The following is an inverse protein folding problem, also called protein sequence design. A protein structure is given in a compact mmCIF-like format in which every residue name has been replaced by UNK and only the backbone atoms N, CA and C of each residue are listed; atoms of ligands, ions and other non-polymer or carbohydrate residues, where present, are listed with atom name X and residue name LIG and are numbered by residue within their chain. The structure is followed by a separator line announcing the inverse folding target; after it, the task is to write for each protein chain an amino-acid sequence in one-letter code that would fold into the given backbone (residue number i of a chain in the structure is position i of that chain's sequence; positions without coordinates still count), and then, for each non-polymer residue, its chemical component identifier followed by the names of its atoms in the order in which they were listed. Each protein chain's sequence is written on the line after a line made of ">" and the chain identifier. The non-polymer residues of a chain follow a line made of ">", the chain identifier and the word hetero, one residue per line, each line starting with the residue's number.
data_IF_567423447277
#
_entry.id   IF_567423447277
#
_cell.length_a   1.000
_cell.length_b   1.000
_cell.length_c   1.000
_cell.angle_alpha   90.00
_cell.angle_beta   90.00
_cell.angle_gamma   90.00
#
_symmetry.space_group_name_H-M   'P 1'
#
loop_
_entity.id
_entity.type
_entity.pdbx_description
1 polymer ?
#
# COMPACT_ATOMS: atom_id res chain seq x y z
N UNK A 1 -5.67 -16.24 7.70
CA UNK A 1 -5.22 -16.52 6.84
C UNK A 1 -4.63 -17.91 6.27
N UNK A 2 -5.19 -18.50 6.06
CA UNK A 2 -4.84 -20.08 5.70
C UNK A 2 -5.32 -20.89 4.25
N UNK A 3 -4.52 -20.51 3.69
CA UNK A 3 -5.06 -21.50 2.26
C UNK A 3 -4.30 -21.24 0.88
N UNK A 4 -2.96 -21.53 1.09
CA UNK A 4 -1.69 -22.09 0.14
C UNK A 4 -2.23 -21.54 -1.61
N UNK A 5 -2.90 -20.72 -2.04
CA UNK A 5 -3.61 -20.21 -2.92
C UNK A 5 -2.67 -18.94 -3.58
N UNK A 6 -2.09 -18.64 -4.94
CA UNK A 6 -1.46 -17.90 -4.81
C UNK A 6 -2.60 -16.44 -5.21
N UNK A 7 -1.81 -15.32 -4.16
CA UNK A 7 -2.53 -14.21 -4.36
C UNK A 7 -2.57 -13.68 -5.55
N UNK A 8 -3.59 -13.14 -6.50
CA UNK A 8 -3.91 -12.61 -7.88
C UNK A 8 -3.35 -11.28 -8.07
N UNK A 9 -2.46 -11.05 -8.32
CA UNK A 9 -2.46 -9.50 -8.66
C UNK A 9 -3.33 -8.90 -9.60
N UNK A 10 -3.86 -7.79 -9.26
CA UNK A 10 -4.86 -6.90 -10.25
C UNK A 10 -4.30 -5.99 -10.74
N UNK A 11 -3.81 -5.52 -10.13
CA UNK A 11 -2.94 -3.66 -10.79
C UNK A 11 -1.86 -3.30 -9.80
N UNK A 12 -0.24 -2.85 -10.38
CA UNK A 12 0.58 -2.26 -9.27
C UNK A 12 0.41 -0.91 -9.92
N UNK A 13 0.55 0.11 -9.12
CA UNK A 13 0.52 1.63 -9.15
C UNK A 13 1.45 2.25 -8.28
N UNK A 14 2.47 3.24 -9.55
CA UNK A 14 3.51 4.08 -8.14
C UNK A 14 3.29 5.40 -7.89
N UNK A 15 2.84 5.63 -6.62
CA UNK A 15 2.55 7.02 -6.76
C UNK A 15 3.81 7.64 -5.80
N UNK A 16 3.92 8.45 -6.27
CA UNK A 16 5.19 9.72 -5.88
C UNK A 16 4.63 9.97 -4.49
N UNK A 17 5.01 10.22 -3.79
CA UNK A 17 4.66 10.65 -2.03
C UNK A 17 5.84 11.21 -1.71
N UNK A 18 5.69 12.50 -0.91
CA UNK A 18 6.77 13.56 -0.43
C UNK A 18 7.93 12.68 0.11
N UNK A 19 7.92 11.26 0.38
CA UNK A 19 8.81 10.53 1.37
C UNK A 19 9.84 9.88 -0.15
N UNK A 20 8.69 9.49 -0.71
CA UNK A 20 9.37 8.34 -2.00
C UNK A 20 8.88 8.04 -3.29
N UNK A 21 8.86 7.63 -4.23
CA UNK A 21 8.38 6.71 -5.08
C UNK A 21 7.50 5.78 -4.09
N UNK A 22 6.88 5.31 -4.12
CA UNK A 22 6.05 4.29 -3.33
C UNK A 22 5.20 2.89 -4.49
N UNK A 23 5.33 1.86 -4.91
CA UNK A 23 5.14 0.77 -5.45
C UNK A 23 3.79 0.37 -4.78
N UNK A 24 2.40 0.52 -5.13
CA UNK A 24 1.16 0.25 -4.24
C UNK A 24 0.96 -0.96 -5.36
N UNK A 25 0.64 -2.41 -4.76
CA UNK A 25 -0.14 -3.39 -5.34
C UNK A 25 -1.66 -3.68 -5.11
N UNK A 26 -2.91 -3.49 -5.89
CA UNK A 26 -4.08 -4.12 -5.49
C UNK A 26 -4.01 -5.55 -6.08
N UNK A 27 -4.28 -6.61 -4.70
CA UNK A 27 -4.70 -7.63 -4.86
C UNK A 27 -6.20 -8.24 -5.11
N UNK A 28 -6.69 -9.39 -5.37
CA UNK A 28 -7.79 -9.81 -5.60
C UNK A 28 -7.67 -10.84 -4.67
N UNK A 29 -8.32 -9.76 -3.67
CA UNK A 29 -8.88 -11.09 -2.37
C UNK A 29 -10.58 -10.61 -2.15
N UNK A 30 -11.14 -11.51 -1.31
CA UNK A 30 -12.79 -11.28 -0.79
C UNK A 30 -12.80 -9.99 -0.37
N UNK A 31 -11.92 -9.21 0.10
CA UNK A 31 -11.73 -7.73 -0.12
C UNK A 31 -10.42 -7.03 -0.79
N UNK A 32 -10.64 -6.15 -1.59
CA UNK A 32 -10.05 -5.55 -2.18
C UNK A 32 -8.63 -4.63 -1.25
N UNK A 33 -7.58 -4.76 -1.39
CA UNK A 33 -7.10 -4.53 -0.55
C UNK A 33 -5.84 -3.79 -1.16
N UNK A 34 -5.25 -2.91 -0.56
CA UNK A 34 -3.88 -1.82 -0.98
C UNK A 34 -3.08 -3.17 -0.26
N UNK A 35 -2.32 -3.25 -1.14
CA UNK A 35 -0.47 -3.91 -0.29
C UNK A 35 0.15 -3.22 -0.66
N UNK A 36 1.34 -2.90 0.13
CA UNK A 36 2.72 -2.60 -0.68
C UNK A 36 3.47 -2.78 0.05
N UNK A 37 4.92 -3.55 -0.67
CA UNK A 37 5.75 -4.60 -0.47
C UNK A 37 7.13 -3.42 -0.20
N UNK A 38 7.64 -2.49 -0.97
CA UNK A 38 8.72 -2.33 -0.78
C UNK A 38 8.86 -0.87 -0.59
N UNK A 39 10.39 -0.77 0.12
CA UNK A 39 10.86 0.34 0.89
C UNK A 39 9.75 0.75 2.26
N UNK A 40 8.78 0.16 2.91
CA UNK A 40 8.56 0.93 3.70
C UNK A 40 9.45 0.32 4.96
N UNK A 41 9.86 -0.12 5.71
CA UNK A 41 10.89 -0.62 6.64
C UNK A 41 12.35 0.65 6.01
N UNK A 42 12.77 0.98 4.96
CA UNK A 42 13.74 1.92 4.96
C UNK A 42 13.69 3.18 4.97
N UNK A 43 12.30 3.45 4.70
CA UNK A 43 11.04 4.94 4.35
C UNK A 43 10.41 5.74 5.89
N UNK A 44 10.60 4.28 6.88
CA UNK A 44 9.87 4.32 8.32
C UNK A 44 8.68 4.99 7.90
N UNK A 45 7.71 4.56 7.13
CA UNK A 45 6.57 5.02 6.77
C UNK A 45 5.56 3.96 7.18
N UNK A 46 4.07 4.11 7.88
CA UNK A 46 3.73 2.92 7.83
C UNK A 46 1.98 3.27 7.22
N UNK A 47 1.84 2.39 6.17
CA UNK A 47 0.22 2.80 5.47
C UNK A 47 -1.33 2.13 5.99
N UNK A 48 -2.38 2.97 6.66
CA UNK A 48 -3.34 2.74 7.34
C UNK A 48 -4.58 2.47 6.12
N UNK A 49 -4.55 1.23 5.58
CA UNK A 49 -5.21 0.55 5.02
C UNK A 49 -7.00 0.82 4.92
N UNK A 50 -7.30 0.89 6.10
CA UNK A 50 -8.40 1.47 6.49
C UNK A 50 -9.18 2.58 5.85
N UNK A 51 -8.34 3.57 6.34
CA UNK A 51 -8.60 5.21 5.74
C UNK A 51 -7.83 5.57 4.57
N UNK A 52 -6.98 4.69 3.96
CA UNK A 52 -5.82 4.61 2.57
C UNK A 52 -4.90 5.67 3.31
N UNK A 53 -4.20 6.24 4.43
CA UNK A 53 -3.59 7.19 4.85
C UNK A 53 -2.14 6.80 4.82
N UNK A 54 -1.06 6.93 4.87
CA UNK A 54 0.52 6.78 4.60
C UNK A 54 0.81 7.92 5.57
N UNK A 55 1.32 7.74 6.44
CA UNK A 55 1.89 8.02 7.49
C UNK A 55 3.19 8.15 7.99
N UNK A 56 4.23 9.09 8.29
CA UNK A 56 5.65 8.95 8.82
C UNK A 56 5.58 10.14 10.04
N UNK A 57 5.59 9.88 11.48
CA UNK A 57 5.54 10.70 12.31
C UNK A 57 4.61 11.54 11.99
N UNK A 58 4.70 12.86 12.05
CA UNK A 58 3.32 13.94 12.21
C UNK A 58 2.61 13.81 10.71
N UNK A 59 3.79 13.43 9.60
CA UNK A 59 3.28 13.53 8.58
C UNK A 59 2.15 12.51 7.78
N UNK A 60 0.49 13.19 7.62
CA UNK A 60 -0.39 12.12 7.15
C UNK A 60 -0.48 12.30 6.09
N UNK A 61 -0.63 11.52 4.79
CA UNK A 61 -1.36 11.71 3.04
C UNK A 61 -2.14 10.85 3.02
N UNK A 62 -3.43 11.60 2.10
CA UNK A 62 -4.66 10.93 1.84
C UNK A 62 -3.97 9.92 0.83
N UNK A 63 -3.71 8.96 0.30
CA UNK A 63 -3.73 8.04 -1.06
C UNK A 63 -4.97 7.87 -1.39
N UNK A 64 -5.46 8.94 -2.46
CA UNK A 64 -6.46 8.45 -3.22
C UNK A 64 -5.87 7.80 -4.91
N UNK A 65 -5.98 7.17 -4.83
CA UNK A 65 -6.19 6.26 -6.87
C UNK A 65 -7.21 5.79 -7.03
N UNK A 66 -7.50 6.34 -8.81
CA UNK A 66 -8.24 6.53 -9.18
C UNK A 66 -8.59 5.12 -10.35
#
# INVERSE_FOLDING_TARGET
>A
FNNNKPVKLLKSTVINTLFNNITFYVLLTNTPFLYYLKNINKLRVYFNNINNLLIKGDIIILIIYK
#
